data_IF_459710600209
#
_entry.id   IF_459710600209
#
_cell.length_a   1.000
_cell.length_b   1.000
_cell.length_c   1.000
_cell.angle_alpha   90.00
_cell.angle_beta   90.00
_cell.angle_gamma   90.00
#
_symmetry.space_group_name_H-M   'P 1'
#
loop_
_entity.id
_entity.type
_entity.pdbx_description
1 polymer ?
#
# COMPACT_ATOMS: atom_id res chain seq x y z
N UNK A 1 -4.20 -30.18 40.96
CA UNK A 1 -4.34 -29.49 39.05
C UNK A 1 -3.39 -28.98 38.45
N UNK A 2 -3.16 -29.38 37.96
CA UNK A 2 -1.63 -28.75 36.87
C UNK A 2 -2.46 -27.52 36.23
N UNK A 3 -1.53 -26.06 36.65
CA UNK A 3 -1.54 -25.37 35.66
C UNK A 3 -1.71 -25.48 34.23
N UNK A 4 -3.07 -25.13 33.69
CA UNK A 4 -3.38 -25.28 32.25
C UNK A 4 -2.24 -24.23 31.25
N UNK A 5 -1.33 -24.41 30.48
CA UNK A 5 -0.53 -23.99 29.82
C UNK A 5 -1.20 -22.80 28.77
N UNK A 6 -0.41 -21.14 28.61
CA UNK A 6 -0.79 -19.99 28.03
C UNK A 6 -0.41 -20.67 26.55
N UNK A 7 -1.96 -20.06 25.72
CA UNK A 7 -1.61 -20.14 24.02
C UNK A 7 -1.19 -19.69 23.53
N UNK A 8 0.05 -18.67 23.82
CA UNK A 8 0.18 -17.18 23.04
C UNK A 8 0.26 -17.24 21.82
N UNK A 9 0.50 -17.86 21.08
CA UNK A 9 0.26 -18.01 19.39
C UNK A 9 -0.99 -17.55 18.88
N UNK A 10 -2.24 -17.34 19.53
CA UNK A 10 -3.46 -16.89 19.35
C UNK A 10 -3.13 -15.72 19.57
N UNK A 11 -2.34 -14.83 20.60
CA UNK A 11 -2.62 -13.77 21.03
C UNK A 11 -1.62 -13.11 19.81
N UNK A 12 -0.35 -13.70 19.75
CA UNK A 12 0.57 -13.21 18.77
C UNK A 12 0.14 -13.10 17.20
N UNK A 13 -1.00 -14.20 16.86
CA UNK A 13 -1.49 -14.24 15.84
C UNK A 13 -2.44 -12.81 15.55
N UNK A 14 -3.41 -12.52 16.46
CA UNK A 14 -4.20 -11.57 16.57
C UNK A 14 -3.48 -10.55 16.80
N UNK A 15 -1.91 -10.28 17.66
CA UNK A 15 -1.87 -8.77 17.64
C UNK A 15 -1.10 -9.06 16.37
N UNK A 16 -0.26 -9.41 15.39
CA UNK A 16 0.06 -9.40 14.15
C UNK A 16 -0.51 -9.06 13.04
N UNK A 17 -2.46 -9.63 13.31
CA UNK A 17 -3.06 -8.95 11.93
C UNK A 17 -3.75 -7.53 12.52
N UNK A 18 -3.37 -6.99 14.17
CA UNK A 18 -3.88 -5.64 13.90
C UNK A 18 -2.61 -4.91 13.50
N UNK A 19 -1.40 -5.25 13.61
CA UNK A 19 0.41 -4.44 13.39
C UNK A 19 0.13 -4.40 11.70
N UNK A 20 -0.48 -5.46 11.05
CA UNK A 20 -0.77 -5.54 9.86
C UNK A 20 -1.92 -4.19 9.29
N UNK A 21 -2.67 -4.50 9.56
CA UNK A 21 -3.78 -3.46 9.61
C UNK A 21 -3.41 -1.55 9.74
N UNK A 22 -3.31 -1.56 10.94
CA UNK A 22 -2.60 -0.18 11.14
C UNK A 22 -1.65 0.02 10.38
N UNK A 23 -0.60 -1.02 10.88
CA UNK A 23 0.81 -0.47 10.26
C UNK A 23 0.90 -0.30 8.48
N UNK A 24 -0.12 -1.04 7.92
CA UNK A 24 0.04 -0.51 6.52
C UNK A 24 -0.96 1.38 6.45
N UNK A 25 -2.29 1.22 6.88
CA UNK A 25 -3.29 2.20 6.87
C UNK A 25 -1.94 3.54 7.35
N UNK A 26 -1.18 3.52 8.42
CA UNK A 26 -0.77 4.85 8.98
C UNK A 26 0.83 4.73 8.65
N UNK A 27 1.26 4.33 7.86
CA UNK A 27 2.79 4.32 7.56
C UNK A 27 2.23 4.21 5.73
N UNK A 28 1.29 4.60 5.16
CA UNK A 28 0.43 4.20 4.14
C UNK A 28 1.42 5.42 2.72
N UNK A 29 1.20 6.75 3.10
CA UNK A 29 1.58 8.21 2.87
C UNK A 29 3.10 8.16 2.80
N UNK A 30 3.85 7.41 3.46
CA UNK A 30 5.32 7.35 3.86
C UNK A 30 6.01 6.63 3.31
N UNK A 31 5.47 4.78 3.28
CA UNK A 31 6.26 4.08 2.40
C UNK A 31 5.13 3.48 1.96
N UNK A 32 5.23 2.94 0.35
CA UNK A 32 4.32 2.36 -0.63
C UNK A 32 5.01 0.88 -0.05
N UNK A 33 6.15 0.42 -0.11
CA UNK A 33 6.54 -0.77 0.95
C UNK A 33 5.51 -1.69 1.54
N UNK A 34 5.64 -0.36 2.79
CA UNK A 34 4.85 -0.98 4.22
C UNK A 34 3.46 -2.03 3.53
N UNK A 35 2.95 -2.02 2.25
CA UNK A 35 2.24 -2.60 2.10
C UNK A 35 3.13 -4.50 2.35
N UNK A 36 3.65 -4.38 1.15
CA UNK A 36 4.68 -6.10 1.62
C UNK A 36 5.09 -6.47 2.84
N UNK A 37 5.35 -5.60 3.73
CA UNK A 37 5.59 -5.48 5.19
C UNK A 37 4.47 -6.25 5.95
N UNK A 38 3.04 -5.58 5.72
CA UNK A 38 1.75 -5.83 6.31
C UNK A 38 1.32 -7.00 5.10
N UNK A 39 1.44 -7.34 3.81
CA UNK A 39 0.88 -8.72 3.76
C UNK A 39 1.45 -9.79 4.55
N UNK A 40 3.08 -9.83 5.00
CA UNK A 40 4.22 -11.01 5.49
C UNK A 40 3.46 -10.99 6.89
N UNK A 41 3.17 -9.92 7.30
CA UNK A 41 2.46 -9.80 8.81
C UNK A 41 1.15 -10.63 9.19
N UNK A 42 0.24 -10.23 7.75
CA UNK A 42 -1.25 -11.11 7.35
C UNK A 42 -0.79 -12.76 7.72
N UNK A 43 0.46 -13.45 6.74
CA UNK A 43 0.86 -14.70 6.35
C UNK A 43 0.98 -15.13 7.88
N UNK A 44 2.12 -14.62 8.19
CA UNK A 44 2.66 -14.99 9.62
C UNK A 44 1.49 -14.33 10.73
N UNK A 45 0.32 -14.29 10.75
CA UNK A 45 -0.68 -13.98 11.51
C UNK A 45 -1.69 -15.55 11.42
N UNK A 46 -2.19 -15.65 10.11
CA UNK A 46 -2.86 -16.98 9.87
C UNK A 46 -1.36 -18.27 10.08
N UNK A 47 -0.77 -18.13 10.08
CA UNK A 47 0.35 -19.43 9.89
C UNK A 47 0.42 -19.44 11.93
N UNK A 48 0.37 -18.71 12.45
CA UNK A 48 -0.07 -18.32 13.72
C UNK A 48 -1.22 -18.79 14.52
N UNK A 49 -2.37 -18.05 14.01
CA UNK A 49 -3.60 -19.25 14.21
C UNK A 49 -4.50 -20.16 13.98
N UNK A 50 -3.38 -20.57 13.08
CA UNK A 50 -3.87 -22.10 12.68
C UNK A 50 -2.78 -23.26 13.38
N UNK A 51 -2.04 -22.65 13.50
CA UNK A 51 -0.82 -23.44 14.81
C UNK A 51 -1.25 -23.18 15.76
N UNK A 52 -1.69 -22.58 16.48
CA UNK A 52 -2.80 -21.74 18.11
C UNK A 52 -4.36 -22.57 18.05
N UNK A 53 -5.07 -22.95 16.88
CA UNK A 53 -6.27 -23.21 16.84
C UNK A 53 -5.70 -24.91 17.03
N UNK A 54 -4.56 -25.18 16.01
CA UNK A 54 -4.54 -27.16 16.15
C UNK A 54 -4.27 -27.63 17.37
N UNK A 55 -3.58 -26.53 18.51
CA UNK A 55 -2.62 -26.82 19.41
C UNK A 55 -3.89 -26.52 20.74
N UNK A 56 -4.63 -26.15 20.21
CA UNK A 56 -6.07 -25.96 21.37
C UNK A 56 -6.88 -27.28 21.30
N UNK A 57 -7.04 -27.31 20.18
CA UNK A 57 -8.01 -28.73 20.09
C UNK A 57 -7.40 -29.97 20.35
N UNK A 58 -6.22 -30.21 19.69
CA UNK A 58 -5.10 -31.64 19.98
C UNK A 58 -5.03 -31.99 21.72
N UNK A 59 -4.88 -30.73 22.59
CA UNK A 59 -4.91 -31.24 23.77
C UNK A 59 -5.59 -29.68 24.88
N UNK A 60 -7.05 -30.38 25.05
CA UNK A 60 -7.75 -29.79 25.75
C UNK A 60 -7.47 -29.40 26.70
N UNK A 61 -6.42 -30.91 27.56
CA UNK A 61 -6.59 -30.76 28.90
C UNK A 61 -5.02 -29.92 29.36
N UNK A 62 -4.38 -29.48 28.31
CA UNK A 62 -2.88 -29.19 28.78
C UNK A 62 -2.96 -27.28 28.62
N UNK A 63 -3.71 -27.11 27.35
CA UNK A 63 -4.29 -25.74 26.88
C UNK A 63 -5.83 -24.75 27.36
N UNK A 64 -5.31 -23.83 27.56
CA UNK A 64 -6.76 -22.91 27.69
C UNK A 64 -6.62 -22.20 26.57
N UNK A 65 -8.10 -22.46 25.57
CA UNK A 65 -7.95 -21.92 24.23
C UNK A 65 -9.42 -22.28 23.65
N UNK A 66 -10.14 -23.24 24.54
CA UNK A 66 -11.41 -23.56 23.67
C UNK A 66 -12.26 -22.48 23.25
N UNK A 67 -12.69 -21.53 24.33
CA UNK A 67 -13.33 -20.33 23.77
C UNK A 67 -12.75 -19.31 23.35
N UNK A 68 -11.29 -18.72 23.68
CA UNK A 68 -11.02 -17.92 22.85
C UNK A 68 -10.31 -18.03 21.70
N UNK A 69 -9.66 -19.02 21.27
CA UNK A 69 -9.17 -19.08 20.16
C UNK A 69 -10.03 -18.90 19.14
N UNK A 70 -11.16 -19.72 18.91
CA UNK A 70 -12.42 -19.42 18.07
C UNK A 70 -12.57 -18.27 18.11
N UNK A 71 -13.00 -17.51 18.93
CA UNK A 71 -12.93 -16.37 19.08
C UNK A 71 -11.99 -15.01 18.19
N UNK A 72 -10.50 -15.04 18.57
CA UNK A 72 -9.26 -14.32 18.46
C UNK A 72 -9.25 -14.74 16.92
N UNK A 73 -9.05 -16.00 16.33
CA UNK A 73 -9.46 -16.51 15.17
C UNK A 73 -10.04 -15.71 14.58
N UNK A 74 -11.41 -15.63 14.65
CA UNK A 74 -12.88 -15.03 13.92
C UNK A 74 -12.61 -13.49 14.00
N UNK A 75 -12.11 -13.24 14.90
CA UNK A 75 -11.76 -11.46 15.36
C UNK A 75 -10.67 -11.15 13.81
N UNK A 76 -9.47 -12.17 14.20
CA UNK A 76 -8.21 -11.74 13.04
C UNK A 76 -8.67 -11.96 11.79
N UNK A 77 -9.53 -12.67 11.14
CA UNK A 77 -9.79 -13.38 9.97
C UNK A 77 -10.49 -11.86 9.46
N UNK A 78 -11.59 -11.46 10.24
CA UNK A 78 -12.00 -10.50 10.07
C UNK A 78 -11.53 -8.85 10.09
N UNK A 79 -10.31 -8.88 10.87
CA UNK A 79 -9.04 -7.84 10.32
C UNK A 79 -8.42 -8.00 9.21
N UNK A 80 -8.43 -9.25 9.24
CA UNK A 80 -7.28 -9.84 7.56
C UNK A 80 -8.03 -9.04 6.20
N UNK A 81 -9.65 -9.16 6.32
CA UNK A 81 -10.79 -9.18 5.33
C UNK A 81 -11.08 -7.71 5.30
N UNK A 82 -10.71 -7.08 6.40
CA UNK A 82 -11.46 -5.38 6.24
C UNK A 82 -9.74 -4.94 5.57
N UNK A 83 -8.30 -5.65 6.07
CA UNK A 83 -7.62 -4.95 5.63
C UNK A 83 -7.23 -5.12 3.52
N UNK A 84 -7.55 -6.36 3.19
CA UNK A 84 -7.72 -6.59 1.72
C UNK A 84 -9.53 -5.68 1.55
N UNK A 85 -10.28 -5.63 1.90
CA UNK A 85 -11.05 -4.82 1.54
C UNK A 85 -10.85 -3.39 1.26
N UNK A 86 -9.83 -2.67 2.42
CA UNK A 86 -9.48 -1.06 2.01
C UNK A 86 -8.28 -1.50 1.03
N UNK A 87 -7.66 -1.86 0.82
CA UNK A 87 -6.64 -2.84 -0.31
C UNK A 87 -7.73 -2.32 -1.82
N UNK A 88 -8.96 -2.97 -1.75
CA UNK A 88 -9.67 -3.11 -3.01
C UNK A 88 -10.05 -1.91 -3.08
N UNK A 89 -10.66 -1.26 -1.71
CA UNK A 89 -11.55 0.38 -2.45
C UNK A 89 -10.05 0.88 -2.70
N UNK A 90 -8.52 1.32 -2.49
CA UNK A 90 -7.99 2.06 -3.09
C UNK A 90 -7.27 1.90 -4.31
N UNK A 91 -7.17 0.72 -4.46
CA UNK A 91 -7.35 -0.02 -5.95
C UNK A 91 -8.25 0.59 -7.13
N UNK A 92 -9.55 0.51 -6.69
CA UNK A 92 -10.35 1.26 -7.52
C UNK A 92 -10.72 2.76 -7.34
N UNK A 93 -10.44 3.48 -6.35
CA UNK A 93 -9.66 4.98 -5.91
C UNK A 93 -8.62 5.40 -7.34
N UNK A 94 -7.76 4.85 -7.27
CA UNK A 94 -6.61 5.18 -8.20
C UNK A 94 -6.65 4.52 -9.55
N UNK A 95 -6.92 5.05 -10.79
CA UNK A 95 -7.05 4.44 -11.97
C UNK A 95 -5.35 3.70 -12.43
N UNK A 96 -5.63 2.76 -12.93
CA UNK A 96 -3.54 2.24 -13.66
C UNK A 96 -3.78 3.12 -14.78
N UNK A 97 -1.92 3.72 -14.80
CA UNK A 97 -1.75 4.52 -15.82
C UNK A 97 -1.45 3.29 -16.91
N UNK A 98 -2.63 2.90 -17.60
CA UNK A 98 -2.45 1.88 -18.41
C UNK A 98 -1.31 1.83 -19.33
N UNK A 99 -1.21 3.35 -19.93
CA UNK A 99 -0.36 4.32 -21.44
C UNK A 99 0.62 4.82 -20.62
N UNK A 100 1.22 4.81 -19.26
CA UNK A 100 2.06 5.69 -18.95
C UNK A 100 3.99 4.85 -19.74
N UNK A 101 4.28 5.82 -20.84
CA UNK A 101 5.74 5.83 -21.57
C UNK A 101 6.29 5.33 -20.64
N UNK A 102 7.12 4.01 -20.54
CA UNK A 102 8.20 3.55 -20.54
C UNK A 102 9.61 4.02 -20.36
N UNK A 103 10.73 3.56 -19.69
CA UNK A 103 11.85 4.35 -20.16
C UNK A 103 12.20 3.53 -21.86
N UNK A 104 12.98 4.75 -22.26
CA UNK A 104 13.54 4.60 -23.87
C UNK A 104 11.89 4.78 -25.09
N UNK A 105 10.78 4.77 -24.39
CA UNK A 105 9.58 4.95 -25.01
C UNK A 105 9.30 6.70 -25.60
N UNK A 106 9.44 6.88 -26.67
CA UNK A 106 8.91 8.57 -27.19
C UNK A 106 7.69 8.86 -26.08
N UNK A 107 7.81 10.12 -25.37
CA UNK A 107 7.44 10.80 -24.67
C UNK A 107 5.61 11.08 -25.85
N UNK A 108 4.52 10.65 -25.53
CA UNK A 108 3.64 11.19 -26.26
C UNK A 108 3.25 12.95 -26.29
N UNK A 109 3.03 13.25 -27.31
CA UNK A 109 2.62 14.90 -27.56
C UNK A 109 1.44 15.46 -26.84
N UNK A 110 1.83 16.45 -26.41
CA UNK A 110 0.52 17.11 -25.61
C UNK A 110 0.49 18.62 -26.07
N UNK A 111 -0.91 18.70 -25.85
CA UNK A 111 -1.20 20.05 -26.04
C UNK A 111 -1.99 20.26 -24.50
N UNK A 112 -1.46 21.12 -23.64
CA UNK A 112 -1.71 21.96 -22.26
C UNK A 112 -2.03 23.43 -22.24
N UNK A 113 -3.07 23.70 -21.47
CA UNK A 113 -3.02 25.29 -21.03
C UNK A 113 -2.43 25.18 -19.95
N UNK A 114 -1.77 26.53 -19.79
CA UNK A 114 -0.71 26.98 -18.79
C UNK A 114 -1.78 27.78 -17.44
N UNK A 115 -1.49 28.58 -16.82
CA UNK A 115 -2.35 29.64 -16.00
C UNK A 115 -2.43 30.65 -15.88
N UNK A 116 -2.16 31.31 -17.67
CA UNK A 116 -2.36 32.72 -17.91
C UNK A 116 -3.12 31.95 -19.72
N UNK A 117 -3.68 31.05 -19.40
CA UNK A 117 -4.39 30.63 -20.65
C UNK A 117 -3.59 30.21 -22.21
N UNK A 118 -2.27 30.14 -21.80
CA UNK A 118 -1.45 30.26 -23.03
C UNK A 118 -1.63 28.87 -23.18
N UNK A 119 -1.50 28.34 -24.96
CA UNK A 119 -1.15 26.54 -24.91
C UNK A 119 0.19 26.32 -25.15
N UNK A 120 0.46 24.99 -24.59
CA UNK A 120 1.41 24.79 -24.33
C UNK A 120 1.97 23.51 -25.14
N UNK A 121 2.73 23.36 -26.20
CA UNK A 121 3.38 21.91 -26.45
C UNK A 121 4.35 21.34 -25.72
N UNK A 122 4.59 19.93 -26.07
CA UNK A 122 5.73 19.66 -25.45
C UNK A 122 7.18 19.89 -26.38
N UNK A 123 6.38 19.29 -27.71
CA UNK A 123 8.14 19.88 -28.92
C UNK A 123 8.70 21.45 -28.87
N UNK A 124 7.52 22.29 -28.11
CA UNK A 124 7.98 24.30 -27.94
C UNK A 124 8.51 24.02 -27.16
N UNK A 125 8.56 23.00 -26.03
CA UNK A 125 9.39 23.07 -24.89
C UNK A 125 10.61 22.32 -24.49
N UNK A 126 11.25 21.89 -25.94
CA UNK A 126 12.13 21.35 -26.68
C UNK A 126 13.05 21.91 -27.49
N UNK A 127 11.94 22.62 -28.51
CA UNK A 127 12.62 23.55 -29.43
C UNK A 127 13.03 25.09 -29.29
N UNK A 128 12.23 25.91 -28.36
CA UNK A 128 12.52 27.17 -27.95
C UNK A 128 13.44 27.50 -26.60
N UNK A 129 13.83 28.55 -26.58
CA UNK A 129 14.49 28.63 -24.88
C UNK A 129 13.27 29.19 -23.77
N UNK A 130 13.50 28.89 -23.04
CA UNK A 130 12.35 29.25 -21.65
C UNK A 130 11.81 30.12 -21.24
N UNK A 131 10.87 31.20 -21.17
CA UNK A 131 10.38 31.95 -20.71
C UNK A 131 11.02 32.83 -19.62
N UNK A 132 11.53 34.00 -19.93
CA UNK A 132 12.52 34.37 -18.39
C UNK A 132 14.14 33.64 -18.11
N UNK A 133 14.54 33.03 -19.24
CA UNK A 133 16.27 32.67 -19.58
C UNK A 133 16.92 34.07 -20.53
N UNK A 134 18.46 33.63 -20.24
CA UNK A 134 18.65 34.83 -20.59
C UNK A 134 18.90 35.37 -22.15
N UNK A 135 19.08 36.58 -22.33
CA UNK A 135 19.09 36.18 -24.41
C UNK A 135 20.23 35.59 -24.72
N UNK A 136 20.26 34.44 -25.62
CA UNK A 136 20.68 33.28 -26.28
C UNK A 136 21.03 32.38 -25.55
N UNK A 137 20.13 32.03 -24.61
CA UNK A 137 20.14 30.75 -23.87
C UNK A 137 19.86 29.53 -25.29
N UNK A 138 20.11 28.41 -24.75
CA UNK A 138 20.10 27.50 -26.01
C UNK A 138 18.39 26.84 -25.61
N UNK A 139 17.63 26.16 -26.22
CA UNK A 139 17.22 25.03 -26.21
C UNK A 139 16.85 24.06 -25.29
N UNK A 140 16.25 23.53 -24.11
CA UNK A 140 16.40 22.35 -23.64
C UNK A 140 16.49 21.38 -23.95
N UNK A 141 17.20 20.05 -22.70
CA UNK A 141 17.57 19.21 -23.03
C UNK A 141 16.76 17.78 -22.56
N UNK A 142 15.78 18.46 -22.00
CA UNK A 142 15.13 17.59 -21.55
C UNK A 142 14.10 18.17 -20.54
N UNK A 143 12.53 17.51 -20.59
CA UNK A 143 11.88 18.43 -19.83
C UNK A 143 11.13 17.21 -18.50
N UNK A 144 10.98 17.57 -17.58
CA UNK A 144 10.39 16.88 -16.22
C UNK A 144 9.05 17.35 -16.11
N UNK A 145 8.20 15.77 -16.26
CA UNK A 145 6.94 16.22 -15.89
C UNK A 145 6.45 15.68 -14.78
N UNK A 146 5.96 16.79 -14.02
CA UNK A 146 5.05 16.43 -12.61
C UNK A 146 3.70 16.45 -12.85
N UNK A 147 3.03 15.29 -12.68
CA UNK A 147 1.66 15.05 -12.33
C UNK A 147 1.43 14.92 -11.26
N UNK A 148 0.08 15.50 -10.69
CA UNK A 148 -0.19 16.08 -9.47
C UNK A 148 -1.55 16.05 -9.16
N UNK A 149 -2.90 15.66 -8.38
CA UNK A 149 -4.11 15.25 -8.14
C UNK A 149 -4.87 16.81 -7.57
N UNK A 150 -4.63 17.89 -8.19
CA UNK A 150 -5.32 19.07 -7.30
C UNK A 150 -3.74 20.29 -7.09
N UNK A 151 -4.19 21.36 -7.59
CA UNK A 151 -3.56 22.44 -7.14
C UNK A 151 -4.63 23.15 -6.47
N UNK A 152 -4.28 23.55 -4.90
CA UNK A 152 -5.53 24.37 -3.72
C UNK A 152 -5.11 26.13 -4.10
#
# INVERSE_FOLDING_TARGET
MTPKAWNWRLWTGFACSLLALFGYFLLFEITRTAFWISLLLCIVAVILLIGGLRRAYSAPEAYRGKIAGPILATLSLLVIALFGFGLYMMKRAYPVAQNAPHVGQKAPEFLLTDSNGGAVKLAELLSAPLPGTSAGAAAPRGVLLVFYRGYW
#
